data_IF_154380455767
#
_entry.id   IF_154380455767
#
_cell.length_a   1.000
_cell.length_b   1.000
_cell.length_c   1.000
_cell.angle_alpha   90.00
_cell.angle_beta   90.00
_cell.angle_gamma   90.00
#
_symmetry.space_group_name_H-M   'P 1'
#
loop_
_entity.id
_entity.type
_entity.pdbx_description
1 polymer ?
#
# COMPACT_ATOMS: atom_id res chain seq x y z
N UNK A 1 -2.71 -9.01 -5.44
CA UNK A 1 -1.69 -10.05 -5.36
C UNK A 1 -2.28 -11.78 -4.92
N UNK A 2 -2.28 -12.74 -5.85
CA UNK A 2 -2.78 -13.88 -4.92
C UNK A 2 -1.31 -14.35 -4.10
N UNK A 3 -2.14 -15.46 -3.69
CA UNK A 3 -1.06 -16.15 -2.58
C UNK A 3 0.13 -17.14 -3.20
N UNK A 4 -0.05 -17.47 -4.41
CA UNK A 4 1.43 -17.60 -5.57
C UNK A 4 2.39 -16.61 -5.37
N UNK A 5 2.04 -15.35 -5.68
CA UNK A 5 2.88 -14.15 -5.87
C UNK A 5 3.23 -13.44 -4.38
N UNK A 6 2.68 -14.24 -2.99
CA UNK A 6 3.49 -14.10 -1.80
C UNK A 6 4.17 -14.76 -1.50
N UNK A 7 4.15 -16.34 -1.79
CA UNK A 7 5.03 -17.36 -1.90
C UNK A 7 6.12 -16.78 -2.63
N UNK A 8 6.18 -16.38 -3.83
CA UNK A 8 7.29 -16.34 -4.11
C UNK A 8 8.21 -14.93 -3.82
N UNK A 9 7.57 -13.68 -2.97
CA UNK A 9 8.27 -12.86 -2.60
C UNK A 9 8.82 -13.79 -1.40
N UNK A 10 8.38 -14.73 -0.44
CA UNK A 10 9.54 -15.30 0.55
C UNK A 10 10.75 -16.44 0.00
N UNK A 11 10.11 -16.77 -1.31
CA UNK A 11 11.22 -18.05 -1.77
C UNK A 11 12.19 -17.52 -2.44
N UNK A 12 12.34 -16.69 -3.40
CA UNK A 12 13.15 -16.05 -4.26
C UNK A 12 14.15 -14.44 -4.09
N UNK A 13 13.45 -13.53 -3.37
CA UNK A 13 14.26 -12.27 -3.40
C UNK A 13 14.16 -11.45 -1.60
N UNK A 14 13.96 -12.13 -0.81
CA UNK A 14 13.60 -11.47 -0.12
C UNK A 14 12.27 -10.68 0.03
N UNK A 15 12.06 -10.20 1.54
CA UNK A 15 10.72 -9.28 2.14
C UNK A 15 10.25 -8.34 0.57
N UNK A 16 11.51 -7.56 0.41
CA UNK A 16 11.17 -5.98 -0.55
C UNK A 16 11.82 -6.54 -2.11
N UNK A 17 12.05 -7.68 -2.17
CA UNK A 17 11.83 -7.71 -3.69
C UNK A 17 10.83 -7.24 -4.71
N UNK A 18 11.01 -6.19 -5.22
CA UNK A 18 9.61 -5.79 -6.27
C UNK A 18 9.14 -6.77 -6.80
N UNK A 19 7.50 -6.93 -6.97
CA UNK A 19 6.92 -7.78 -7.56
C UNK A 19 6.00 -7.23 -8.80
N UNK A 20 6.60 -7.63 -10.05
CA UNK A 20 6.09 -7.34 -11.21
C UNK A 20 4.77 -8.27 -11.39
N UNK A 21 3.67 -7.54 -11.66
CA UNK A 21 2.40 -8.02 -12.42
C UNK A 21 1.86 -8.15 -13.69
N UNK A 22 1.20 -8.66 -14.09
CA UNK A 22 0.71 -9.04 -15.25
C UNK A 22 0.00 -7.73 -16.15
N UNK A 23 -0.20 -7.21 -15.34
CA UNK A 23 -0.84 -5.72 -16.07
C UNK A 23 0.09 -4.62 -16.08
N UNK A 24 1.90 -5.14 -15.69
CA UNK A 24 2.60 -3.72 -15.70
C UNK A 24 3.01 -3.52 -14.81
N UNK A 25 1.79 -2.86 -13.53
CA UNK A 25 2.22 -3.15 -12.16
C UNK A 25 3.79 -3.76 -11.40
N UNK A 26 4.48 -2.43 -11.36
CA UNK A 26 5.74 -2.96 -10.84
C UNK A 26 5.71 -2.40 -9.35
N UNK A 27 6.04 -2.93 -8.08
CA UNK A 27 5.75 -2.19 -6.80
C UNK A 27 6.52 -3.56 -5.75
N UNK A 28 7.35 -2.84 -4.08
CA UNK A 28 7.40 -3.87 -3.16
C UNK A 28 6.05 -4.62 -2.84
N UNK A 29 6.21 -6.02 -2.06
CA UNK A 29 4.93 -6.51 -1.37
C UNK A 29 4.48 -5.62 -0.72
N UNK A 30 4.78 -5.38 0.30
CA UNK A 30 4.29 -4.50 0.92
C UNK A 30 3.12 -3.08 0.10
N UNK A 31 3.72 -2.71 -0.99
CA UNK A 31 2.76 -1.70 -1.88
C UNK A 31 1.86 -2.30 -2.31
N UNK A 32 2.11 -3.91 -3.00
CA UNK A 32 1.07 -4.44 -3.17
C UNK A 32 0.26 -5.05 -2.24
N UNK A 33 0.78 -5.12 -1.28
CA UNK A 33 -0.64 -6.00 -0.05
C UNK A 33 -1.47 -4.33 0.62
N UNK A 34 -0.52 -3.31 0.05
CA UNK A 34 -1.26 -2.16 0.93
C UNK A 34 -2.76 -1.49 -0.30
N UNK A 35 -2.31 -1.87 -1.45
CA UNK A 35 -2.85 -1.40 -2.85
C UNK A 35 -4.39 -2.54 -3.00
N UNK A 36 -4.14 -4.21 -2.31
CA UNK A 36 -5.13 -5.07 -2.05
C UNK A 36 -6.36 -4.41 -1.03
N UNK A 37 -5.52 -4.32 -0.14
CA UNK A 37 -6.36 -2.85 1.32
C UNK A 37 -7.18 -2.24 0.48
N UNK A 38 -6.79 -1.32 -0.25
CA UNK A 38 -7.40 -0.41 -0.78
C UNK A 38 -8.44 -0.71 -1.80
N UNK A 39 -8.14 -2.03 -2.04
CA UNK A 39 -9.15 -2.64 -3.64
C UNK A 39 -10.43 -3.43 -2.50
N UNK A 40 -10.03 -3.52 -1.38
CA UNK A 40 -10.96 -4.27 -0.51
C UNK A 40 -10.84 -6.14 -0.37
N UNK A 41 -9.46 -6.60 -1.51
CA UNK A 41 -9.06 -7.59 -1.31
C UNK A 41 -9.28 -8.84 0.18
N UNK A 42 -9.92 -9.62 0.09
CA UNK A 42 -9.62 -10.07 1.47
C UNK A 42 -8.35 -11.05 1.76
N UNK A 43 -8.05 -11.20 3.07
CA UNK A 43 -6.48 -11.02 3.35
C UNK A 43 -5.35 -9.96 3.23
N UNK A 44 -5.10 -8.97 2.24
CA UNK A 44 -4.27 -8.17 1.97
C UNK A 44 -4.36 -7.37 3.22
N UNK A 45 -4.88 -7.49 4.63
CA UNK A 45 -4.48 -6.47 5.43
C UNK A 45 -3.38 -7.66 6.61
N UNK A 46 -4.05 -9.07 6.13
CA UNK A 46 -2.86 -10.02 6.91
C UNK A 46 -1.91 -10.09 6.53
N UNK A 47 -1.65 -10.23 4.86
CA UNK A 47 -0.26 -10.03 4.41
C UNK A 47 0.75 -9.07 5.00
N UNK A 48 -0.39 -7.74 4.53
CA UNK A 48 0.37 -6.41 4.85
C UNK A 48 1.21 -6.74 6.17
N UNK A 49 0.62 -6.89 6.90
CA UNK A 49 1.07 -6.95 8.70
C UNK A 49 2.33 -7.70 8.75
N UNK A 50 2.04 -8.98 8.20
CA UNK A 50 3.24 -10.00 7.71
C UNK A 50 4.44 -9.78 7.10
N UNK A 51 4.12 -9.13 6.11
CA UNK A 51 5.79 -8.53 5.47
C UNK A 51 6.35 -7.03 6.54
N UNK A 52 5.40 -6.51 7.58
CA UNK A 52 6.27 -5.40 8.15
C UNK A 52 6.22 -6.22 9.59
N UNK A 53 5.67 -7.51 9.65
CA UNK A 53 6.25 -8.08 11.24
C UNK A 53 7.72 -8.63 10.66
N UNK A 54 7.85 -8.91 9.60
CA UNK A 54 8.92 -9.50 8.69
C UNK A 54 10.45 -8.44 8.23
N UNK A 55 9.83 -7.42 8.38
CA UNK A 55 11.06 -6.50 7.98
C UNK A 55 11.29 -5.16 7.09
N UNK A 56 9.80 -5.84 6.14
CA UNK A 56 9.96 -5.13 4.63
C UNK A 56 10.03 -3.63 5.07
N UNK A 57 10.37 -2.75 3.62
CA UNK A 57 10.91 -1.79 3.49
C UNK A 57 9.56 -0.95 3.64
N UNK A 58 9.11 0.12 4.44
CA UNK A 58 8.24 0.57 4.77
C UNK A 58 7.84 2.32 3.66
N UNK A 59 9.31 2.32 2.79
CA UNK A 59 9.49 3.05 2.13
C UNK A 59 9.31 3.08 0.74
N UNK A 60 9.53 1.86 0.32
CA UNK A 60 9.38 1.02 -1.13
C UNK A 60 8.24 1.00 -1.39
N UNK A 61 7.82 2.40 -2.59
CA UNK A 61 6.84 2.23 -3.08
C UNK A 61 6.59 1.11 -4.41
N UNK A 62 5.74 2.02 -5.55
CA UNK A 62 5.48 1.01 -6.65
C UNK A 62 5.00 1.92 -7.84
N UNK A 63 4.57 1.54 -8.95
CA UNK A 63 4.17 2.15 -9.91
C UNK A 63 3.40 1.55 -10.08
N UNK A 64 2.22 2.11 -10.86
CA UNK A 64 0.48 1.07 -11.46
C UNK A 64 1.08 0.87 -12.87
N UNK A 65 0.04 0.43 -13.37
CA UNK A 65 -0.12 0.56 -14.60
C UNK A 65 -0.18 1.84 -15.82
N UNK A 66 -0.80 2.66 -14.97
CA UNK A 66 -0.24 3.84 -15.37
C UNK A 66 0.53 4.81 -15.83
N UNK A 67 1.71 4.18 -14.71
CA UNK A 67 3.16 5.02 -14.51
C UNK A 67 3.21 5.55 -13.17
N UNK A 68 1.79 5.50 -12.61
CA UNK A 68 1.42 6.60 -11.31
C UNK A 68 2.21 5.98 -10.26
N UNK A 69 3.45 6.83 -9.30
CA UNK A 69 3.79 6.11 -8.10
C UNK A 69 3.44 6.12 -7.15
N UNK A 70 3.45 5.62 -6.34
CA UNK A 70 2.58 5.49 -4.70
C UNK A 70 3.45 4.73 -3.97
N UNK A 71 3.15 5.23 -2.35
CA UNK A 71 4.20 4.55 -1.49
C UNK A 71 2.73 3.66 -0.66
N UNK A 72 3.42 2.40 -0.34
CA UNK A 72 1.93 1.59 0.84
C UNK A 72 1.66 2.22 1.79
N UNK A 73 2.01 3.49 2.29
CA UNK A 73 1.19 4.88 3.26
C UNK A 73 0.24 4.96 2.84
N UNK A 74 0.39 5.60 1.17
CA UNK A 74 -0.67 5.93 0.16
C UNK A 74 -1.72 5.23 0.03
N UNK A 75 -1.74 4.46 -0.29
CA UNK A 75 -2.67 3.38 -0.30
C UNK A 75 -3.56 3.16 1.07
N UNK A 76 -2.46 3.04 2.21
CA UNK A 76 -3.84 2.99 3.49
C UNK A 76 -3.97 3.80 3.60
N UNK A 77 -3.79 5.07 3.83
CA UNK A 77 -4.80 6.22 3.72
C UNK A 77 -5.79 6.58 2.65
N UNK A 78 -5.54 6.37 1.29
CA UNK A 78 -6.41 6.53 0.65
C UNK A 78 -7.81 5.84 1.06
N UNK A 79 -7.37 4.20 1.41
CA UNK A 79 -7.93 2.84 1.81
C UNK A 79 -9.51 3.37 2.91
N UNK A 80 -8.34 4.29 3.91
CA UNK A 80 -8.68 4.82 5.37
C UNK A 80 -9.76 5.95 4.63
N UNK A 81 -9.68 6.94 4.24
CA UNK A 81 -10.58 7.67 4.10
C UNK A 81 -10.94 7.70 2.79
N UNK A 82 -11.79 6.42 2.30
CA UNK A 82 -12.55 5.65 0.99
C UNK A 82 -13.44 4.49 2.13
N UNK A 83 -13.32 4.47 3.83
CA UNK A 83 -14.00 3.51 4.55
C UNK A 83 -13.61 2.61 4.29
N UNK A 84 -12.57 1.81 3.67
CA UNK A 84 -11.92 0.78 3.77
C UNK A 84 -12.04 -0.22 4.57
N UNK A 85 -12.33 -1.12 4.81
CA UNK A 85 -11.64 -2.39 5.73
C UNK A 85 -10.48 -2.19 6.08
N UNK A 86 -9.76 -2.60 7.26
CA UNK A 86 -7.77 -2.57 7.30
C UNK A 86 -7.51 -1.37 6.90
N UNK A 87 -7.79 -0.32 6.37
CA UNK A 87 -7.43 1.01 5.54
C UNK A 87 -6.23 1.64 6.65
N UNK A 88 -7.40 2.02 7.66
CA UNK A 88 -7.03 2.80 8.97
C UNK A 88 -5.95 1.84 9.72
N UNK A 89 -6.34 0.73 9.82
CA UNK A 89 -5.50 -0.22 10.70
C UNK A 89 -3.95 -0.23 9.94
N UNK A 90 -3.87 0.00 8.86
CA UNK A 90 -2.85 -0.05 8.21
C UNK A 90 -1.84 0.67 7.99
N UNK A 91 -2.94 1.90 8.28
CA UNK A 91 -2.46 3.74 8.20
C UNK A 91 -1.63 3.65 9.70
N UNK A 92 -2.24 3.46 10.72
CA UNK A 92 -1.88 3.39 11.88
C UNK A 92 -0.41 2.40 11.94
N UNK A 93 -0.58 0.97 11.44
CA UNK A 93 0.47 0.33 11.48
C UNK A 93 1.78 0.92 11.04
N UNK A 94 1.47 1.37 9.78
CA UNK A 94 2.67 1.58 8.45
C UNK A 94 3.42 3.21 9.53
N UNK A 95 2.38 3.89 10.28
CA UNK A 95 3.07 5.57 10.43
C UNK A 95 3.80 4.68 11.95
N UNK A 96 3.07 3.93 12.96
CA UNK A 96 3.67 3.49 13.76
C UNK A 96 5.02 2.80 13.78
N UNK A 97 5.35 2.44 12.49
CA UNK A 97 6.70 1.63 11.94
C UNK A 97 7.98 2.84 11.40
N UNK A 98 7.03 4.09 11.28
CA UNK A 98 8.17 4.70 10.83
C UNK A 98 8.10 5.17 9.20
N UNK A 99 6.87 4.94 8.36
CA UNK A 99 6.63 4.92 7.17
C UNK A 99 6.78 6.54 6.52
N UNK A 100 7.30 7.13 5.95
CA UNK A 100 6.81 8.54 5.16
C UNK A 100 5.73 9.14 5.00
N UNK A 101 5.74 9.59 6.03
CA UNK A 101 4.24 10.51 5.53
C UNK A 101 3.75 11.41 4.78
N UNK A 102 4.93 12.07 4.42
CA UNK A 102 4.93 13.13 2.99
C UNK A 102 5.05 12.86 2.01
N UNK A 103 5.13 11.18 1.93
CA UNK A 103 5.59 10.40 0.41
C UNK A 103 4.21 11.01 -0.84
N UNK A 104 4.45 11.65 -1.80
CA UNK A 104 3.25 12.19 -2.79
C UNK A 104 3.34 10.59 -3.41
N UNK A 105 1.86 10.62 -3.37
CA UNK A 105 1.14 9.73 -4.89
C UNK A 105 0.70 10.24 -5.66
N UNK A 106 0.37 9.00 -6.82
CA UNK A 106 -0.59 9.54 -7.93
C UNK A 106 -1.28 8.66 -8.07
N UNK A 107 -2.50 9.05 -7.85
CA UNK A 107 -3.81 7.66 -8.27
C UNK A 107 -3.91 7.83 -9.79
N UNK A 108 -4.48 7.14 -10.38
CA UNK A 108 -4.64 6.33 -12.07
C UNK A 108 -4.99 7.40 -12.61
N UNK A 109 -5.46 8.38 -12.62
CA UNK A 109 -5.78 9.56 -13.15
C UNK A 109 -5.02 10.39 -13.42
N UNK A 110 -3.90 10.26 -12.49
CA UNK A 110 -2.44 11.34 -12.37
C UNK A 110 -2.90 12.46 -11.24
N UNK A 111 -3.47 12.27 -10.27
CA UNK A 111 -3.92 13.06 -9.05
C UNK A 111 -2.94 13.31 -7.98
N UNK A 112 -1.63 14.46 -7.86
CA UNK A 112 -1.36 13.90 -6.77
C UNK A 112 -1.54 14.20 -5.45
N UNK A 113 -1.72 13.77 -4.35
CA UNK A 113 -1.98 13.55 -3.13
C UNK A 113 -1.06 12.98 -2.26
N UNK A 114 -1.16 13.13 -0.72
CA UNK A 114 -0.25 13.05 0.43
C UNK A 114 -0.97 12.24 1.23
N UNK A 115 -0.54 11.13 1.91
CA UNK A 115 -1.23 10.16 2.64
C UNK A 115 -2.30 11.21 3.91
N UNK A 116 -1.15 12.60 4.26
CA UNK A 116 -1.80 13.09 5.04
C UNK A 116 -3.15 14.39 4.40
N UNK A 117 -2.98 14.30 3.10
CA UNK A 117 -4.34 14.52 2.35
C UNK A 117 -5.35 13.71 3.06
N UNK A 118 -5.07 12.87 2.11
CA UNK A 118 -6.40 11.58 2.54
C UNK A 118 -6.80 11.22 3.88
N UNK A 119 -6.44 11.46 4.74
CA UNK A 119 -6.12 11.81 6.18
C UNK A 119 -7.33 12.49 6.53
N UNK A 120 -7.00 13.81 5.83
CA UNK A 120 -7.63 15.26 6.27
C UNK A 120 -8.69 15.22 5.13
N UNK A 121 -8.76 14.46 4.48
CA UNK A 121 -10.47 14.38 3.48
C UNK A 121 -11.16 13.32 4.39
N UNK A 122 -10.48 12.35 5.08
CA UNK A 122 -11.98 11.45 5.59
C UNK A 122 -12.24 12.08 7.20
N UNK A 123 -11.42 13.31 7.72
CA UNK A 123 -12.13 14.15 9.08
C UNK A 123 -13.24 15.23 8.29
N UNK A 124 -12.69 15.80 7.26
CA UNK A 124 -13.78 16.82 6.27
C UNK A 124 -14.84 16.16 6.23
N UNK A 125 -14.80 14.89 5.25
CA UNK A 125 -15.65 14.08 4.94
C UNK A 125 -17.19 13.69 5.27
N UNK A 126 -16.82 13.68 6.82
CA UNK A 126 -17.91 13.40 7.81
C UNK A 126 -18.81 12.38 7.15
N UNK A 127 -18.13 11.56 6.86
CA UNK A 127 -19.46 10.31 7.59
C UNK A 127 -19.50 9.69 8.36
#
# INVERSE_FOLDING_TARGET
MDFMDFIRVLGRGGVDAPVTQKNGMTGSPLWCAAMAVSDGEEGGMEVAKLLVEKGADLKSGGRDGCGNESSPLWWASRAAGDGRVGGLELAKLLVAKGALVNAVGKDGVGHQSTPLWWAATAVSGGK
#
